data_IF_384517146542
#
_entry.id   IF_384517146542
#
_cell.length_a   1.000
_cell.length_b   1.000
_cell.length_c   1.000
_cell.angle_alpha   90.00
_cell.angle_beta   90.00
_cell.angle_gamma   90.00
#
_symmetry.space_group_name_H-M   'P 1'
#
loop_
_entity.id
_entity.type
_entity.pdbx_description
1 polymer ?
#
# COMPACT_ATOMS: atom_id res chain seq x y z
N UNK A 1 12.95 6.56 94.28
CA UNK A 1 13.47 7.37 93.66
C UNK A 1 12.62 8.46 92.74
N UNK A 2 12.21 9.63 92.60
CA UNK A 2 11.89 10.43 91.76
C UNK A 2 12.51 10.78 91.17
N UNK A 3 12.41 11.59 89.83
CA UNK A 3 13.20 11.98 88.37
C UNK A 3 13.08 13.44 88.51
N UNK A 4 13.16 14.58 88.32
CA UNK A 4 12.37 15.64 88.45
C UNK A 4 12.36 16.32 86.77
N UNK A 5 11.24 16.50 86.59
CA UNK A 5 10.62 17.22 85.65
C UNK A 5 11.75 18.36 84.93
N UNK A 6 11.20 18.37 83.55
CA UNK A 6 11.81 19.78 82.88
C UNK A 6 10.65 20.64 82.36
N UNK A 7 11.19 21.45 82.75
CA UNK A 7 9.81 22.88 82.53
C UNK A 7 9.68 23.23 81.63
N UNK A 8 8.70 23.29 80.47
CA UNK A 8 8.25 23.92 79.68
C UNK A 8 8.43 25.25 79.26
N UNK A 9 9.38 25.86 78.37
CA UNK A 9 9.67 27.33 77.84
C UNK A 9 9.05 27.18 76.51
N UNK A 10 7.48 27.82 76.41
CA UNK A 10 7.03 27.92 75.19
C UNK A 10 7.99 29.49 74.80
N UNK A 11 8.80 28.57 73.38
CA UNK A 11 9.34 29.60 72.58
C UNK A 11 8.43 30.21 71.37
N UNK A 12 7.67 31.51 71.32
CA UNK A 12 7.33 31.67 70.56
C UNK A 12 7.67 32.10 69.39
N UNK A 13 7.39 31.02 68.17
CA UNK A 13 7.92 31.89 66.63
C UNK A 13 7.21 32.78 66.26
N UNK A 14 8.12 33.64 66.16
CA UNK A 14 8.06 35.04 65.17
C UNK A 14 7.42 34.30 63.87
N UNK A 15 6.00 35.19 63.58
CA UNK A 15 5.80 34.87 62.02
C UNK A 15 6.89 35.97 61.30
N UNK A 16 8.10 35.58 60.51
CA UNK A 16 8.80 36.48 59.56
C UNK A 16 7.69 36.27 58.87
N UNK A 17 7.42 37.60 57.79
CA UNK A 17 7.07 37.23 56.17
C UNK A 17 7.89 36.97 55.59
N UNK A 18 7.85 35.65 55.14
CA UNK A 18 8.32 34.94 53.66
C UNK A 18 8.62 35.81 52.52
N UNK A 19 10.05 36.57 52.15
CA UNK A 19 10.42 37.05 51.39
C UNK A 19 10.47 36.30 50.60
N UNK A 20 9.06 37.68 49.02
CA UNK A 20 9.42 37.15 47.97
C UNK A 20 10.41 36.33 47.39
N UNK A 21 10.34 34.53 47.19
CA UNK A 21 11.75 34.05 46.57
C UNK A 21 11.22 34.73 45.32
N UNK A 22 12.57 34.49 44.31
CA UNK A 22 12.14 35.12 42.85
C UNK A 22 11.80 33.83 42.09
N UNK A 23 10.75 34.26 41.48
CA UNK A 23 10.08 32.99 40.38
C UNK A 23 10.77 32.77 39.26
N UNK A 24 11.41 31.55 40.00
CA UNK A 24 12.18 30.75 38.78
C UNK A 24 11.01 30.23 37.88
N UNK A 25 11.29 31.55 36.53
CA UNK A 25 10.25 30.75 35.33
C UNK A 25 9.99 29.28 35.27
N UNK A 26 8.87 28.88 35.73
CA UNK A 26 8.62 27.62 35.83
C UNK A 26 8.81 27.14 34.01
N UNK A 27 9.96 26.67 34.21
CA UNK A 27 9.61 25.62 32.41
C UNK A 27 8.83 24.82 32.47
N UNK A 28 7.37 25.11 32.10
CA UNK A 28 6.60 23.94 31.95
C UNK A 28 6.53 22.73 30.87
N UNK A 29 7.59 21.83 31.08
CA UNK A 29 7.50 20.85 30.64
C UNK A 29 6.17 20.60 30.66
N UNK A 30 5.50 20.18 29.48
CA UNK A 30 4.20 19.46 29.17
C UNK A 30 3.77 18.27 29.88
N UNK A 31 2.90 18.47 30.75
CA UNK A 31 2.55 17.01 31.11
C UNK A 31 3.10 15.81 30.89
N UNK A 32 3.49 15.09 31.09
CA UNK A 32 3.87 13.71 30.48
C UNK A 32 2.57 12.91 30.05
N UNK A 33 2.11 13.31 29.06
CA UNK A 33 0.51 12.97 28.64
C UNK A 33 0.00 13.73 27.84
N UNK A 34 0.58 15.02 27.50
CA UNK A 34 -0.38 16.30 26.74
C UNK A 34 0.02 16.05 25.44
N UNK A 35 -1.01 15.40 24.59
CA UNK A 35 -0.07 15.24 23.43
C UNK A 35 0.54 16.53 22.36
N UNK A 36 1.28 17.00 21.97
CA UNK A 36 1.50 18.43 21.53
C UNK A 36 1.50 18.21 20.32
N UNK A 37 0.24 17.26 19.78
CA UNK A 37 0.04 16.96 18.86
C UNK A 37 -0.60 18.14 18.33
N UNK A 38 -0.62 18.63 16.74
CA UNK A 38 -1.59 19.81 15.92
C UNK A 38 -2.41 18.75 15.03
N UNK A 39 -2.99 18.88 14.44
CA UNK A 39 -4.62 18.15 13.61
C UNK A 39 -3.88 17.12 13.06
N UNK A 40 -2.35 16.90 12.38
CA UNK A 40 -1.89 16.00 11.71
C UNK A 40 -0.56 15.60 12.29
N UNK A 41 -0.37 14.40 12.98
CA UNK A 41 0.77 14.14 13.35
C UNK A 41 2.17 13.90 12.29
N UNK A 42 2.50 14.48 11.55
CA UNK A 42 3.32 14.52 10.39
C UNK A 42 4.75 13.69 11.23
N UNK A 43 4.52 13.70 12.15
CA UNK A 43 6.14 12.81 12.67
C UNK A 43 6.08 11.53 12.74
N UNK A 44 4.72 11.02 13.12
CA UNK A 44 4.50 9.81 13.45
C UNK A 44 3.81 8.94 12.06
N UNK A 45 3.41 9.99 11.26
CA UNK A 45 3.13 9.42 9.54
C UNK A 45 4.53 9.28 9.28
N UNK A 46 5.58 9.88 9.12
CA UNK A 46 6.82 9.67 8.74
C UNK A 46 7.31 8.93 9.28
N UNK A 47 7.36 8.19 10.10
CA UNK A 47 8.21 7.53 10.72
C UNK A 47 7.68 6.06 10.61
N UNK A 48 6.10 6.07 10.47
CA UNK A 48 5.50 4.35 10.43
C UNK A 48 5.88 4.43 8.83
N UNK A 49 5.98 5.21 7.99
CA UNK A 49 6.18 5.11 6.96
C UNK A 49 7.20 4.50 6.09
N UNK A 50 8.68 5.19 7.26
CA UNK A 50 10.07 4.92 7.05
C UNK A 50 10.24 3.15 7.44
N UNK A 51 9.42 3.00 8.56
CA UNK A 51 9.15 1.72 9.26
C UNK A 51 8.68 0.68 7.89
N UNK A 52 8.00 0.99 7.20
CA UNK A 52 7.32 0.72 5.81
C UNK A 52 8.07 0.14 5.03
N UNK A 53 8.69 1.13 4.45
CA UNK A 53 9.61 1.40 3.34
C UNK A 53 10.54 0.32 3.68
N UNK A 54 11.25 0.58 5.08
CA UNK A 54 12.58 -0.12 5.59
C UNK A 54 12.32 -2.05 5.98
N UNK A 55 11.26 -1.77 5.97
CA UNK A 55 10.65 -3.62 6.03
C UNK A 55 10.89 -4.30 4.91
N UNK A 56 10.94 -3.40 3.57
CA UNK A 56 10.91 -4.53 2.42
C UNK A 56 12.21 -4.45 2.11
N UNK A 57 12.90 -3.29 2.13
CA UNK A 57 14.03 -2.92 1.69
C UNK A 57 15.17 -3.97 2.54
N UNK A 58 14.72 -4.14 3.55
CA UNK A 58 15.37 -5.91 4.19
C UNK A 58 15.81 -6.95 3.59
N UNK A 59 14.78 -6.77 2.92
CA UNK A 59 14.65 -8.32 1.69
C UNK A 59 14.17 -7.96 0.21
N UNK A 60 14.98 -7.55 0.26
CA UNK A 60 14.96 -6.46 -1.66
C UNK A 60 15.04 -7.82 -2.49
N UNK A 61 15.63 -8.46 -2.92
CA UNK A 61 15.85 -9.57 -3.17
C UNK A 61 14.68 -9.87 -3.54
N UNK A 62 14.39 -10.67 -2.88
CA UNK A 62 12.99 -11.32 -2.64
C UNK A 62 11.61 -10.11 -3.04
N UNK A 63 11.89 -9.28 -2.75
CA UNK A 63 10.29 -8.48 -2.37
C UNK A 63 10.52 -7.51 -4.42
N UNK A 64 11.79 -7.44 -4.62
CA UNK A 64 11.63 -6.24 -5.91
C UNK A 64 12.35 -7.01 -7.19
N UNK A 65 13.57 -7.95 -6.76
CA UNK A 65 14.54 -8.50 -8.08
C UNK A 65 14.03 -9.52 -8.35
N UNK A 66 13.06 -10.83 -7.28
CA UNK A 66 12.48 -11.83 -7.69
C UNK A 66 11.66 -11.67 -8.78
N UNK A 67 10.05 -10.95 -8.38
CA UNK A 67 9.46 -10.15 -9.39
C UNK A 67 9.73 -9.92 -10.67
N UNK A 68 10.59 -9.14 -10.74
CA UNK A 68 11.45 -8.28 -11.65
C UNK A 68 11.77 -9.53 -12.63
N UNK A 69 12.39 -10.62 -12.24
CA UNK A 69 12.72 -11.66 -13.03
C UNK A 69 12.13 -12.60 -13.51
N UNK A 70 10.96 -13.21 -12.42
CA UNK A 70 9.70 -13.81 -12.89
C UNK A 70 8.79 -12.98 -13.89
N UNK A 71 8.88 -11.77 -13.48
CA UNK A 71 7.66 -11.30 -15.11
C UNK A 71 8.58 -11.44 -16.52
N UNK A 72 10.16 -10.82 -16.29
CA UNK A 72 10.92 -11.27 -17.32
C UNK A 72 10.39 -12.37 -17.76
N UNK A 73 11.09 -13.27 -17.51
CA UNK A 73 10.97 -14.48 -18.02
C UNK A 73 9.11 -15.22 -18.34
N UNK A 74 8.03 -14.77 -17.67
CA UNK A 74 6.79 -14.62 -18.27
C UNK A 74 6.64 -13.96 -19.53
N UNK A 75 7.41 -12.74 -20.17
CA UNK A 75 7.62 -11.87 -20.73
C UNK A 75 8.00 -13.06 -22.28
N UNK A 76 9.42 -13.38 -21.58
CA UNK A 76 9.99 -14.40 -22.77
C UNK A 76 9.43 -15.62 -23.01
N UNK A 77 9.10 -16.02 -21.96
CA UNK A 77 8.17 -17.34 -22.53
C UNK A 77 6.89 -17.49 -23.24
N UNK A 78 6.72 -16.33 -23.13
CA UNK A 78 4.82 -15.82 -23.96
C UNK A 78 5.40 -15.08 -24.94
N UNK A 79 6.21 -14.33 -25.56
CA UNK A 79 6.82 -14.06 -26.28
C UNK A 79 7.08 -14.81 -27.67
N UNK A 80 7.74 -16.17 -27.22
CA UNK A 80 8.54 -17.38 -27.89
C UNK A 80 7.62 -17.82 -28.24
N UNK A 81 6.95 -18.12 -27.33
CA UNK A 81 6.22 -19.35 -27.09
C UNK A 81 4.86 -19.20 -28.33
N UNK A 82 4.00 -17.53 -27.99
CA UNK A 82 2.75 -17.33 -28.85
C UNK A 82 3.65 -16.37 -30.16
N UNK A 83 4.58 -15.57 -29.34
CA UNK A 83 4.97 -14.72 -30.48
C UNK A 83 6.09 -15.31 -32.16
N UNK A 84 6.37 -16.69 -32.10
CA UNK A 84 7.12 -17.12 -33.46
C UNK A 84 6.51 -17.20 -34.55
N UNK A 85 5.05 -16.94 -34.38
CA UNK A 85 4.20 -16.85 -35.51
C UNK A 85 4.11 -15.49 -36.08
N UNK A 86 4.53 -14.26 -35.84
CA UNK A 86 4.26 -13.24 -36.02
C UNK A 86 2.86 -12.21 -35.39
N UNK A 87 2.22 -12.91 -34.46
CA UNK A 87 1.07 -12.71 -33.97
C UNK A 87 0.99 -11.46 -33.24
N UNK A 88 -0.08 -10.63 -33.84
CA UNK A 88 0.07 -9.48 -33.51
C UNK A 88 -1.49 -9.26 -32.61
N UNK A 89 -1.93 -8.01 -32.25
CA UNK A 89 -2.82 -7.72 -31.42
C UNK A 89 -3.48 -6.86 -31.93
N UNK A 90 -4.43 -6.82 -32.49
CA UNK A 90 -5.08 -5.27 -32.39
C UNK A 90 -5.78 -4.69 -31.91
N UNK A 91 -5.86 -3.45 -31.39
CA UNK A 91 -6.52 -2.49 -30.45
C UNK A 91 -6.48 -1.18 -31.41
N UNK A 92 -7.94 -0.75 -30.64
CA UNK A 92 -8.75 0.18 -31.33
C UNK A 92 -8.05 1.03 -32.73
N UNK A 93 -7.99 -0.22 -33.81
CA UNK A 93 -7.76 -0.28 -35.23
C UNK A 93 -5.89 -0.18 -35.47
N UNK A 94 -5.29 -0.21 -34.58
CA UNK A 94 -4.00 -0.53 -34.44
C UNK A 94 -3.01 -1.90 -34.97
N UNK A 95 -2.70 -2.39 -34.75
CA UNK A 95 -1.52 -3.22 -35.39
C UNK A 95 -0.41 -3.80 -34.18
N UNK A 96 -0.63 -4.20 -32.78
CA UNK A 96 0.94 -3.94 -32.32
C UNK A 96 1.66 -5.69 -32.24
N UNK A 97 2.78 -5.63 -32.04
CA UNK A 97 3.81 -7.09 -31.72
C UNK A 97 2.74 -7.48 -30.53
N UNK A 98 2.50 -8.86 -30.29
CA UNK A 98 2.09 -9.76 -29.25
C UNK A 98 3.21 -9.28 -27.45
N UNK A 99 3.87 -9.11 -27.82
CA UNK A 99 5.00 -8.96 -26.64
C UNK A 99 5.15 -7.72 -26.30
N UNK A 100 4.96 -6.23 -27.07
CA UNK A 100 4.65 -5.34 -27.16
C UNK A 100 3.53 -4.79 -26.17
N UNK A 101 2.14 -5.67 -26.40
CA UNK A 101 1.17 -5.60 -25.90
C UNK A 101 0.94 -6.49 -24.44
N UNK A 102 1.48 -7.34 -24.49
CA UNK A 102 1.79 -8.01 -23.31
C UNK A 102 2.32 -7.32 -22.23
N UNK A 103 3.41 -6.51 -22.34
CA UNK A 103 4.64 -5.97 -21.63
C UNK A 103 4.02 -5.01 -20.49
N UNK A 104 3.32 -3.94 -20.80
CA UNK A 104 2.53 -2.86 -19.98
C UNK A 104 1.34 -3.62 -18.69
N UNK A 105 0.79 -5.27 -19.35
CA UNK A 105 0.08 -5.72 -18.66
C UNK A 105 0.82 -6.41 -17.27
N UNK A 106 1.96 -6.82 -17.76
CA UNK A 106 2.67 -8.14 -16.59
C UNK A 106 3.14 -6.76 -15.91
N UNK A 107 3.83 -5.48 -16.32
CA UNK A 107 4.59 -4.65 -15.17
C UNK A 107 3.38 -4.40 -14.40
N UNK A 108 2.07 -3.89 -15.13
CA UNK A 108 1.00 -3.23 -13.72
C UNK A 108 0.86 -4.87 -13.14
N UNK A 109 0.70 -5.79 -13.42
CA UNK A 109 0.71 -7.19 -13.00
C UNK A 109 1.22 -7.11 -11.63
N UNK A 110 2.58 -6.67 -11.93
CA UNK A 110 3.67 -7.35 -10.62
C UNK A 110 3.71 -5.87 -9.85
N UNK A 111 3.35 -4.50 -10.27
CA UNK A 111 3.32 -3.76 -9.33
C UNK A 111 1.98 -3.92 -8.62
N UNK A 112 0.65 -4.52 -8.98
CA UNK A 112 -0.62 -4.44 -8.14
C UNK A 112 -0.31 -5.44 -6.72
N UNK A 113 -0.02 -6.67 -7.60
CA UNK A 113 0.25 -8.09 -6.39
C UNK A 113 1.44 -7.66 -5.76
N UNK A 114 2.37 -6.96 -5.50
CA UNK A 114 3.21 -6.37 -4.67
C UNK A 114 2.94 -5.56 -3.52
N UNK A 115 1.85 -4.68 -4.18
CA UNK A 115 1.28 -3.84 -3.38
C UNK A 115 -0.09 -4.23 -2.63
N UNK A 116 -0.30 -5.25 -2.92
CA UNK A 116 -1.34 -5.89 -2.21
C UNK A 116 -0.42 -6.74 -1.03
N UNK A 117 0.60 -7.47 -1.74
CA UNK A 117 1.54 -8.63 -0.72
C UNK A 117 2.52 -7.44 0.59
N UNK A 118 2.39 -6.68 0.25
CA UNK A 118 2.93 -5.34 1.10
C UNK A 118 2.06 -5.34 2.04
N UNK A 119 1.02 -4.56 1.88
CA UNK A 119 -0.06 -4.82 2.60
C UNK A 119 -0.81 -5.16 3.58
N UNK A 120 -0.87 -6.78 2.91
CA UNK A 120 -1.93 -7.89 3.34
C UNK A 120 -1.07 -8.41 4.75
N UNK A 121 0.18 -8.45 4.92
CA UNK A 121 1.35 -8.96 5.45
C UNK A 121 1.94 -7.57 7.02
N UNK A 122 1.32 -6.18 6.39
CA UNK A 122 1.73 -5.07 7.23
C UNK A 122 0.98 -5.68 8.68
N UNK A 123 -0.14 -5.22 8.88
CA UNK A 123 -0.50 -5.89 10.42
C UNK A 123 -1.01 -7.38 10.80
N UNK A 124 -1.05 -8.37 9.58
CA UNK A 124 -0.71 -9.87 10.31
C UNK A 124 0.44 -10.34 10.56
N UNK A 125 1.39 -9.37 10.67
CA UNK A 125 2.84 -9.72 11.05
C UNK A 125 2.87 -9.59 12.54
N UNK A 126 2.21 -8.23 12.98
CA UNK A 126 2.19 -7.88 14.35
C UNK A 126 1.51 -8.40 14.92
N UNK A 127 -0.04 -8.99 14.36
CA UNK A 127 -1.27 -9.93 15.05
C UNK A 127 -0.54 -10.93 15.62
N UNK A 128 0.37 -11.42 14.45
CA UNK A 128 0.56 -13.36 14.79
C UNK A 128 2.29 -13.39 15.56
N UNK A 129 2.60 -11.97 16.02
CA UNK A 129 4.11 -12.09 16.76
C UNK A 129 3.78 -11.55 18.18
N UNK A 130 2.81 -10.69 18.11
CA UNK A 130 1.66 -10.10 19.53
C UNK A 130 2.34 -9.03 19.73
N UNK A 131 3.16 -7.82 18.30
CA UNK A 131 3.51 -6.87 18.32
C UNK A 131 2.76 -5.89 17.97
N UNK A 132 1.47 -6.12 17.62
CA UNK A 132 0.22 -4.89 17.11
C UNK A 132 0.53 -3.81 17.84
N UNK A 133 0.53 -3.85 19.44
CA UNK A 133 0.17 -3.05 19.85
C UNK A 133 1.32 -1.54 19.40
N UNK A 134 2.55 -2.30 18.69
CA UNK A 134 3.67 -1.17 18.24
C UNK A 134 3.22 -0.41 17.25
N UNK A 135 1.85 -0.87 16.81
CA UNK A 135 1.00 0.20 15.32
C UNK A 135 -0.01 1.13 16.15
N UNK A 136 -0.62 0.64 17.65
CA UNK A 136 -1.82 1.06 18.06
C UNK A 136 -1.23 2.01 19.35
N UNK A 137 -0.34 1.74 19.70
CA UNK A 137 0.39 2.74 21.13
C UNK A 137 0.52 4.15 20.34
N UNK A 138 1.18 4.42 19.07
CA UNK A 138 1.60 5.67 18.79
C UNK A 138 0.71 6.66 18.63
N UNK A 139 0.35 8.18 19.21
CA UNK A 139 -0.31 8.53 19.13
C UNK A 139 -0.74 9.04 17.36
N UNK A 140 -1.19 8.44 16.75
CA UNK A 140 -1.74 8.24 15.79
C UNK A 140 -2.93 8.00 15.36
N UNK A 141 -3.85 9.39 14.27
CA UNK A 141 -4.71 8.98 13.85
C UNK A 141 -5.23 7.84 12.85
N UNK A 142 -6.65 7.09 12.91
CA UNK A 142 -6.76 6.04 12.25
C UNK A 142 -6.52 6.43 10.71
N UNK A 143 -6.28 7.95 10.26
CA UNK A 143 -6.08 7.88 8.72
C UNK A 143 -5.07 8.20 8.75
N UNK A 144 -3.75 8.49 9.64
CA UNK A 144 -2.09 8.91 9.67
C UNK A 144 -2.00 7.51 9.27
N UNK A 145 -2.57 6.43 10.32
CA UNK A 145 -1.95 4.96 10.24
C UNK A 145 -2.27 4.08 9.08
N UNK A 146 -3.99 4.34 8.34
CA UNK A 146 -4.10 3.91 7.07
C UNK A 146 -3.46 4.49 5.67
N UNK A 147 -2.67 6.08 6.19
CA UNK A 147 -2.05 6.04 4.73
C UNK A 147 -0.73 6.03 4.80
N UNK A 148 0.03 5.70 6.00
CA UNK A 148 1.26 5.29 6.46
C UNK A 148 1.61 3.53 5.85
N UNK A 149 0.81 2.51 5.97
CA UNK A 149 0.35 1.12 5.43
C UNK A 149 0.33 1.15 4.14
N UNK A 150 -0.58 2.50 3.62
CA UNK A 150 -1.28 2.35 2.30
C UNK A 150 0.28 2.67 1.33
N UNK A 151 0.88 3.84 1.65
CA UNK A 151 1.82 4.55 1.19
C UNK A 151 3.13 3.68 0.96
N UNK A 152 3.31 2.91 2.03
CA UNK A 152 4.84 2.08 1.64
C UNK A 152 4.47 0.97 1.04
N UNK A 153 3.35 0.71 0.82
CA UNK A 153 2.73 -0.88 -0.18
C UNK A 153 2.81 -0.05 -2.09
N UNK A 154 2.22 1.18 -1.85
CA UNK A 154 2.07 1.73 -3.37
C UNK A 154 3.47 1.86 -3.46
N UNK A 155 4.50 2.74 -2.62
CA UNK A 155 5.75 2.84 -3.53
C UNK A 155 6.73 1.63 -3.64
N UNK A 156 6.32 0.62 -3.23
CA UNK A 156 7.47 -1.31 -2.86
C UNK A 156 6.84 -1.41 -4.70
N UNK A 157 4.98 -0.88 -4.59
CA UNK A 157 4.50 -1.45 -6.08
C UNK A 157 4.97 -0.93 -7.22
N UNK A 158 5.59 0.84 -7.29
CA UNK A 158 6.37 1.33 -8.35
C UNK A 158 7.86 0.99 -8.27
N UNK A 159 8.19 0.77 -7.03
CA UNK A 159 9.91 0.26 -7.21
C UNK A 159 10.26 -0.96 -8.18
N UNK A 160 9.15 -1.84 -7.67
CA UNK A 160 8.81 -2.97 -8.15
C UNK A 160 8.41 -3.20 -10.04
N UNK A 161 7.63 -1.90 -9.90
CA UNK A 161 6.85 -1.65 -11.75
C UNK A 161 8.37 -1.00 -12.28
N UNK A 162 9.15 -0.29 -11.52
CA UNK A 162 10.62 0.23 -12.29
C UNK A 162 11.59 -0.48 -12.85
N UNK A 163 11.69 -1.71 -11.67
CA UNK A 163 12.26 -2.72 -12.08
C UNK A 163 12.10 -3.52 -13.03
N UNK A 164 10.94 -4.10 -12.95
CA UNK A 164 10.42 -4.88 -14.01
C UNK A 164 10.77 -3.97 -15.59
N UNK A 165 9.97 -2.73 -15.49
CA UNK A 165 10.36 -2.11 -16.56
C UNK A 165 11.54 -1.75 -17.16
N UNK A 166 12.37 -1.49 -15.97
CA UNK A 166 13.93 -1.35 -16.78
C UNK A 166 14.50 -2.98 -17.12
N UNK A 167 13.94 -4.05 -16.25
CA UNK A 167 14.49 -4.98 -17.19
C UNK A 167 13.72 -5.62 -18.45
N UNK A 168 12.63 -5.40 -18.70
CA UNK A 168 12.45 -5.62 -19.85
C UNK A 168 12.68 -4.37 -21.43
N UNK A 169 12.58 -3.34 -20.50
CA UNK A 169 13.43 -2.37 -21.83
C UNK A 169 14.87 -2.57 -22.01
N UNK A 170 15.49 -3.65 -21.21
CA UNK A 170 17.31 -4.34 -21.13
C UNK A 170 16.65 -4.80 -22.22
N UNK A 171 15.60 -5.66 -22.32
CA UNK A 171 15.29 -7.27 -23.31
C UNK A 171 15.23 -6.69 -24.71
N UNK A 172 16.29 -7.04 -25.50
CA UNK A 172 15.78 -6.93 -27.00
C UNK A 172 14.61 -7.28 -27.33
N UNK A 173 14.05 -6.78 -28.48
CA UNK A 173 12.49 -7.22 -28.89
C UNK A 173 11.34 -6.70 -28.50
N UNK A 174 11.43 -5.74 -27.38
CA UNK A 174 10.37 -5.74 -26.64
C UNK A 174 10.49 -4.03 -26.84
N UNK A 175 9.02 -3.21 -27.04
CA UNK A 175 9.28 -1.51 -27.51
C UNK A 175 8.73 -1.46 -25.98
N UNK A 176 8.93 -0.56 -24.55
CA UNK A 176 8.56 -0.04 -23.74
C UNK A 176 8.43 0.89 -23.55
N UNK A 177 8.57 1.83 -24.93
CA UNK A 177 9.22 3.52 -24.53
C UNK A 177 7.90 3.94 -24.10
N UNK A 178 7.29 4.97 -23.13
CA UNK A 178 6.13 5.26 -22.49
C UNK A 178 5.77 6.50 -23.57
N UNK A 179 4.29 6.04 -24.12
CA UNK A 179 3.87 7.73 -25.20
C UNK A 179 3.15 8.25 -24.00
N UNK A 180 2.37 7.85 -22.41
CA UNK A 180 1.50 8.91 -22.42
C UNK A 180 2.29 8.77 -20.84
N UNK A 181 3.07 9.58 -19.90
CA UNK A 181 3.63 8.94 -18.77
C UNK A 181 2.75 9.28 -18.00
N UNK A 182 1.73 10.49 -17.64
CA UNK A 182 0.92 10.68 -16.92
C UNK A 182 -0.29 9.22 -16.45
N UNK A 183 -1.02 8.81 -17.94
CA UNK A 183 -1.48 7.94 -17.43
C UNK A 183 -0.95 6.20 -17.12
N UNK A 184 0.52 6.43 -16.60
CA UNK A 184 0.94 5.32 -16.50
C UNK A 184 1.20 5.66 -14.48
N UNK A 185 1.78 7.01 -14.11
CA UNK A 185 1.66 7.20 -13.30
C UNK A 185 0.14 6.78 -12.56
N UNK A 186 -1.10 7.67 -13.46
CA UNK A 186 -2.01 7.52 -12.67
C UNK A 186 -2.60 6.41 -12.22
N UNK A 187 -2.86 5.38 -13.23
CA UNK A 187 -3.03 3.57 -13.31
C UNK A 187 -2.47 3.17 -12.66
N UNK A 188 -0.95 3.68 -12.43
CA UNK A 188 0.21 3.02 -11.55
C UNK A 188 -0.34 3.16 -10.23
N UNK A 189 -0.60 4.43 -10.23
CA UNK A 189 -1.30 4.87 -8.71
C UNK A 189 -2.18 4.35 -7.94
N UNK A 190 -3.59 4.56 -8.87
CA UNK A 190 -4.33 4.04 -8.49
C UNK A 190 -4.64 2.51 -8.60
N UNK A 191 -3.92 1.66 -9.27
CA UNK A 191 -4.08 0.42 -8.82
C UNK A 191 -3.50 0.04 -8.01
N UNK A 192 -2.49 0.34 -7.86
CA UNK A 192 -1.48 0.08 -6.60
C UNK A 192 -2.49 0.34 -4.65
N UNK A 193 -2.79 1.50 -5.55
CA UNK A 193 -3.75 2.22 -3.92
C UNK A 193 -4.78 0.86 -3.29
N UNK A 194 -5.43 0.61 -4.96
CA UNK A 194 -6.74 -0.51 -4.65
C UNK A 194 -5.96 -1.29 -4.42
N UNK A 195 -5.10 -2.58 -4.75
CA UNK A 195 -4.57 -3.70 -4.23
C UNK A 195 -4.18 -3.18 -2.55
N UNK A 196 -3.67 -2.16 -2.35
CA UNK A 196 -2.88 -2.07 -0.93
C UNK A 196 -4.14 -1.61 -0.14
N UNK A 197 -5.26 -1.53 -0.68
CA UNK A 197 -6.08 -1.00 0.24
C UNK A 197 -7.03 -2.61 0.45
N UNK A 198 -7.25 -3.40 -0.55
CA UNK A 198 -7.56 -4.78 -0.49
C UNK A 198 -6.55 -5.56 0.62
N UNK A 199 -5.35 -5.21 0.38
CA UNK A 199 -4.52 -5.78 1.72
C UNK A 199 -4.28 -5.37 2.84
N UNK A 200 -4.42 -4.33 3.51
CA UNK A 200 -5.29 -3.59 4.58
C UNK A 200 -6.51 -4.22 4.90
N UNK A 201 -7.10 -4.32 4.01
CA UNK A 201 -8.66 -5.45 4.33
C UNK A 201 -8.40 -6.71 4.99
N UNK A 202 -7.43 -7.14 4.46
CA UNK A 202 -6.94 -8.61 4.65
C UNK A 202 -6.33 -8.76 5.78
N UNK A 203 -5.42 -8.02 6.14
CA UNK A 203 -4.51 -8.11 7.04
C UNK A 203 -5.35 -7.57 8.57
N UNK A 204 -6.81 -7.25 8.29
CA UNK A 204 -7.48 -7.21 9.66
C UNK A 204 -7.88 -7.80 9.74
N UNK A 205 -8.67 -8.59 8.38
CA UNK A 205 -9.36 -10.38 8.62
C UNK A 205 -8.78 -11.14 9.18
N UNK A 206 -7.27 -11.16 8.40
CA UNK A 206 -6.27 -12.96 8.70
C UNK A 206 -6.67 -12.84 10.13
N UNK A 207 -5.84 -13.86 10.36
CA UNK A 207 -5.45 -14.13 11.60
C UNK A 207 -4.14 -15.21 11.90
N UNK A 208 -3.91 -15.76 10.49
CA UNK A 208 -2.71 -16.67 9.95
C UNK A 208 -2.12 -16.07 8.49
N UNK A 209 -1.13 -16.63 8.06
CA UNK A 209 -0.50 -16.31 7.34
C UNK A 209 -1.34 -16.63 5.73
N UNK A 210 -1.98 -18.20 6.06
CA UNK A 210 -2.60 -19.05 5.44
C UNK A 210 -4.06 -18.18 4.95
N UNK A 211 -4.52 -17.32 5.54
CA UNK A 211 -5.95 -16.18 5.37
C UNK A 211 -5.63 -15.26 4.08
N UNK A 212 -4.04 -14.79 4.22
CA UNK A 212 -3.78 -13.79 3.45
C UNK A 212 -3.62 -14.45 2.07
N UNK A 213 -2.46 -15.52 2.24
CA UNK A 213 -2.66 -16.91 1.15
C UNK A 213 -3.66 -17.04 0.36
N UNK A 214 -4.73 -17.48 1.08
CA UNK A 214 -6.06 -17.91 -0.02
C UNK A 214 -6.26 -16.90 -0.30
N UNK A 215 -6.52 -15.76 -0.42
CA UNK A 215 -6.97 -14.41 -0.73
C UNK A 215 -6.69 -13.55 -1.77
N UNK A 216 -4.83 -13.90 -1.75
CA UNK A 216 -3.87 -14.00 -3.10
C UNK A 216 -4.26 -15.07 -3.71
N UNK A 217 -4.83 -16.12 -3.97
CA UNK A 217 -4.78 -17.64 -4.46
C UNK A 217 -6.21 -17.74 -5.44
N UNK A 218 -7.28 -17.35 -4.23
CA UNK A 218 -8.44 -17.20 -5.26
C UNK A 218 -8.97 -16.54 -5.36
N UNK A 219 -8.63 -15.13 -4.76
CA UNK A 219 -9.38 -13.94 -5.23
C UNK A 219 -8.52 -12.97 -6.21
N UNK A 220 -7.25 -12.82 -5.99
CA UNK A 220 -6.22 -11.95 -6.42
C UNK A 220 -6.05 -12.04 -7.81
N UNK A 221 -5.37 -13.24 -8.16
CA UNK A 221 -4.64 -13.95 -8.77
C UNK A 221 -5.94 -14.30 -9.93
N UNK A 222 -6.79 -14.95 -9.54
CA UNK A 222 -8.35 -15.44 -10.50
C UNK A 222 -8.16 -13.90 -11.71
N UNK A 223 -8.73 -12.83 -10.79
CA UNK A 223 -9.29 -11.47 -10.85
C UNK A 223 -8.12 -11.34 -11.84
N UNK A 224 -7.07 -11.27 -11.83
CA UNK A 224 -5.86 -10.84 -12.68
C UNK A 224 -5.75 -10.80 -13.82
N UNK A 225 -5.81 -12.51 -13.96
CA UNK A 225 -5.88 -13.28 -15.22
C UNK A 225 -7.00 -13.09 -15.58
N UNK A 226 -7.95 -12.64 -15.60
CA UNK A 226 -9.33 -12.61 -16.06
C UNK A 226 -9.33 -11.08 -16.56
N UNK A 227 -8.12 -10.02 -16.19
CA UNK A 227 -8.25 -8.32 -16.75
C UNK A 227 -7.69 -8.14 -17.66
N UNK A 228 -7.58 -9.35 -19.03
CA UNK A 228 -7.11 -9.18 -20.19
C UNK A 228 -5.42 -8.99 -19.82
N UNK A 229 -4.93 -9.47 -19.19
CA UNK A 229 -3.38 -8.95 -19.13
C UNK A 229 -2.67 -9.72 -20.39
N UNK A 230 -3.01 -10.96 -20.40
CA UNK A 230 -3.09 -11.96 -21.46
C UNK A 230 -3.18 -11.95 -22.96
N UNK A 231 -4.17 -11.34 -23.47
CA UNK A 231 -5.44 -11.41 -24.63
C UNK A 231 -6.36 -9.90 -24.33
N UNK A 232 -6.76 -9.23 -25.71
CA UNK A 232 -8.05 -8.15 -25.49
C UNK A 232 -8.75 -9.48 -24.88
N UNK A 233 -9.52 -8.03 -24.93
CA UNK A 233 -11.31 -8.54 -24.21
C UNK A 233 -11.94 -8.40 -24.79
N UNK A 234 -12.35 -8.22 -25.97
CA UNK A 234 -13.05 -8.31 -27.01
C UNK A 234 -12.63 -9.38 -28.36
N UNK A 235 -12.33 -10.14 -27.91
CA UNK A 235 -12.20 -11.45 -28.62
C UNK A 235 -13.07 -12.65 -27.91
N UNK A 236 -13.10 -11.93 -26.46
CA UNK A 236 -13.68 -13.43 -25.52
C UNK A 236 -15.13 -13.08 -25.99
N UNK A 237 -15.93 -14.33 -25.09
CA UNK A 237 -17.34 -14.05 -25.79
C UNK A 237 -18.26 -13.55 -24.86
N UNK A 238 -19.34 -12.99 -24.77
CA UNK A 238 -20.09 -11.83 -24.44
C UNK A 238 -20.17 -11.82 -22.47
N UNK A 239 -20.13 -13.40 -22.55
CA UNK A 239 -20.30 -13.59 -20.91
C UNK A 239 -18.94 -13.43 -20.29
N UNK A 240 -17.65 -13.99 -20.90
CA UNK A 240 -16.53 -13.30 -20.23
C UNK A 240 -15.98 -11.83 -20.20
N UNK A 241 -16.57 -11.20 -21.43
CA UNK A 241 -16.28 -9.51 -21.66
C UNK A 241 -17.17 -9.21 -20.39
N UNK A 242 -18.41 -9.49 -19.93
CA UNK A 242 -18.97 -8.90 -19.00
C UNK A 242 -18.91 -8.92 -17.26
N UNK A 243 -17.96 -10.24 -17.56
CA UNK A 243 -17.00 -10.46 -16.27
C UNK A 243 -15.67 -9.32 -16.03
N UNK A 244 -15.15 -9.32 -17.25
CA UNK A 244 -14.06 -8.50 -17.34
C UNK A 244 -14.30 -7.36 -17.47
N UNK A 245 -15.52 -6.56 -17.40
CA UNK A 245 -15.99 -5.20 -17.49
C UNK A 245 -16.57 -5.01 -16.16
N UNK A 246 -16.78 -5.73 -15.10
CA UNK A 246 -17.29 -6.13 -13.78
C UNK A 246 -16.02 -5.85 -12.63
N UNK A 247 -15.00 -6.38 -13.57
CA UNK A 247 -13.80 -6.89 -12.86
C UNK A 247 -13.01 -5.46 -12.45
N UNK A 248 -12.67 -4.49 -11.65
CA UNK A 248 -11.85 -3.90 -11.37
C UNK A 248 -10.09 -3.08 -11.82
N UNK A 249 -9.88 -4.75 -12.16
CA UNK A 249 -8.34 -5.03 -12.92
C UNK A 249 -8.26 -4.69 -13.92
N UNK A 250 -9.49 -5.22 -14.75
CA UNK A 250 -9.66 -5.10 -15.97
C UNK A 250 -9.48 -3.08 -16.29
N UNK A 251 -9.66 -2.59 -15.87
CA UNK A 251 -9.86 -0.97 -16.41
C UNK A 251 -8.29 -0.14 -15.47
N UNK A 252 -7.40 -1.00 -14.37
CA UNK A 252 -6.41 -0.69 -14.14
C UNK A 252 -4.92 -0.86 -15.15
N UNK A 253 -5.27 -2.09 -16.05
CA UNK A 253 -4.44 -2.35 -16.93
C UNK A 253 -4.73 -1.80 -18.37
N UNK A 254 -6.03 -1.75 -18.56
CA UNK A 254 -6.37 -1.30 -19.69
C UNK A 254 -5.68 0.46 -20.04
N UNK A 255 -5.77 1.25 -18.86
CA UNK A 255 -5.29 2.73 -18.72
C UNK A 255 -3.97 2.58 -18.15
N UNK A 256 -3.42 1.61 -18.21
CA UNK A 256 -1.81 1.70 -17.81
C UNK A 256 -1.26 0.93 -19.73
N UNK A 257 -1.78 0.74 -19.79
CA UNK A 257 -1.38 0.00 -21.32
C UNK A 257 -1.66 1.13 -21.93
N UNK A 258 -2.84 1.66 -22.03
CA UNK A 258 -2.82 3.00 -22.78
C UNK A 258 -1.24 3.57 -22.54
N UNK A 259 -0.71 3.88 -21.48
CA UNK A 259 0.42 4.74 -21.01
C UNK A 259 1.51 4.18 -22.02
N UNK A 260 1.67 3.37 -22.47
CA UNK A 260 2.65 2.63 -23.39
C UNK A 260 2.30 2.69 -25.08
N UNK A 261 1.18 2.27 -25.19
CA UNK A 261 0.95 2.02 -26.94
C UNK A 261 -0.53 2.96 -27.58
N UNK A 262 -0.69 3.66 -26.62
CA UNK A 262 -1.73 5.15 -26.91
C UNK A 262 -3.15 4.69 -26.93
N UNK A 263 -3.44 3.11 -26.86
CA UNK A 263 -4.25 2.38 -27.25
C UNK A 263 -4.91 2.28 -26.10
N UNK A 264 -6.37 2.17 -25.81
CA UNK A 264 -6.61 1.07 -24.53
C UNK A 264 -8.00 0.00 -24.98
N UNK A 265 -8.15 -0.44 -23.89
CA UNK A 265 -9.27 -1.43 -24.33
C UNK A 265 -10.33 -1.02 -23.91
N UNK A 266 -10.77 0.11 -23.30
CA UNK A 266 -11.78 0.82 -22.40
C UNK A 266 -11.42 2.06 -22.13
N UNK A 267 -12.86 3.20 -22.64
CA UNK A 267 -12.34 4.37 -22.26
C UNK A 267 -11.50 4.75 -21.22
N UNK A 268 -10.52 5.84 -21.35
CA UNK A 268 -10.33 6.36 -20.10
C UNK A 268 -10.58 6.59 -18.77
N UNK A 269 -11.53 8.16 -19.26
CA UNK A 269 -12.46 8.67 -18.29
C UNK A 269 -13.29 7.67 -17.36
N UNK A 270 -13.86 6.15 -18.42
CA UNK A 270 -14.74 5.34 -17.69
C UNK A 270 -13.63 4.52 -16.49
N UNK A 271 -12.61 4.35 -17.01
CA UNK A 271 -11.70 3.50 -16.58
C UNK A 271 -11.21 4.50 -15.23
N UNK A 272 -10.84 5.56 -15.12
CA UNK A 272 -10.43 6.03 -14.15
C UNK A 272 -11.45 6.67 -12.64
N UNK A 273 -12.96 6.28 -13.46
CA UNK A 273 -13.76 6.55 -12.26
C UNK A 273 -14.41 5.44 -11.42
N UNK A 274 -14.04 4.56 -12.54
CA UNK A 274 -14.71 3.05 -11.41
C UNK A 274 -13.26 2.45 -10.47
N UNK A 275 -11.93 2.83 -11.06
CA UNK A 275 -11.18 2.33 -10.01
C UNK A 275 -11.11 3.62 -9.06
N UNK A 276 -11.38 4.83 -9.12
CA UNK A 276 -11.67 6.03 -8.26
C UNK A 276 -12.60 5.62 -7.44
N UNK A 277 -13.88 4.97 -7.52
CA UNK A 277 -15.17 5.11 -7.15
C UNK A 277 -14.55 3.64 -5.93
N UNK A 278 -14.06 2.46 -6.35
CA UNK A 278 -13.53 1.74 -5.51
C UNK A 278 -12.68 1.96 -4.98
N UNK A 279 -11.56 2.38 -5.09
CA UNK A 279 -10.93 3.36 -3.99
C UNK A 279 -11.45 3.67 -3.46
N UNK A 280 -12.28 4.60 -3.31
CA UNK A 280 -12.91 5.71 -1.79
C UNK A 280 -13.95 4.38 -1.16
N UNK A 281 -14.58 3.54 -1.99
CA UNK A 281 -15.08 2.65 -1.06
C UNK A 281 -14.37 1.82 -0.48
N UNK A 282 -13.19 1.17 -0.64
CA UNK A 282 -12.72 -0.36 0.51
C UNK A 282 -11.84 1.49 0.99
N UNK A 283 -11.05 2.55 0.53
CA UNK A 283 -10.70 3.28 1.84
C UNK A 283 -11.56 3.89 2.85
N UNK A 284 -13.11 4.22 2.73
CA UNK A 284 -13.49 4.61 3.98
C UNK A 284 -14.25 2.94 4.27
N UNK A 285 -13.64 1.61 3.93
CA UNK A 285 -14.18 0.69 4.33
C UNK A 285 -13.19 0.21 5.32
N UNK A 286 -11.94 0.04 4.61
CA UNK A 286 -10.56 0.14 5.87
C UNK A 286 -10.88 1.60 6.64
N UNK A 287 -10.83 2.14 6.44
CA UNK A 287 -11.10 3.54 7.64
C UNK A 287 -11.80 2.90 8.85
N UNK A 288 -13.25 2.49 8.37
CA UNK A 288 -13.98 1.98 9.56
C UNK A 288 -13.58 1.11 10.37
N UNK A 289 -13.32 0.09 9.17
CA UNK A 289 -13.02 -0.79 10.45
C UNK A 289 -11.75 -0.73 11.31
N UNK A 290 -10.92 0.21 10.81
CA UNK A 290 -9.86 0.57 12.02
C UNK A 290 -10.26 1.11 13.34
N UNK A 291 -11.31 1.38 12.74
CA UNK A 291 -11.68 2.89 13.87
C UNK A 291 -12.61 2.10 14.86
N UNK A 292 -13.03 1.11 14.21
CA UNK A 292 -13.88 -0.07 14.86
C UNK A 292 -12.76 -0.49 16.04
N UNK A 293 -11.75 -0.71 15.56
CA UNK A 293 -10.82 -1.64 15.82
C UNK A 293 -11.54 -3.06 15.93
N UNK A 294 -12.13 -3.55 14.82
CA UNK A 294 -12.30 -5.20 14.68
C UNK A 294 -11.43 -6.09 14.37
N UNK A 295 -11.16 -7.07 15.02
CA UNK A 295 -10.12 -8.11 14.79
C UNK A 295 -9.02 -7.54 15.19
N UNK A 296 -8.70 -6.29 15.71
CA UNK A 296 -7.24 -5.34 15.97
C UNK A 296 -6.95 -6.29 17.39
N UNK A 297 -8.12 -6.06 18.17
CA UNK A 297 -7.83 -5.98 19.95
C UNK A 297 -8.27 -7.50 20.60
N UNK A 298 -7.90 -8.41 19.89
CA UNK A 298 -8.22 -9.38 20.29
C UNK A 298 -6.90 -10.18 20.83
#
# INVERSE_FOLDING_TARGET
MPVPGCGGGAVALRDEPMTDQPQHGEIRFGQPGDPVIRNVNWGGLKTLYIKEVRRFFKVQLQTVWAPAVTTLLFLVIFSVALGSGGRTVSLEGQVFRFADFLAPGLIVMGMIQNAFANASFSLLVGKIQGTIVDYLMPPLSTAELLAGLVGGSVTRAFLVGGAVWLAMALWPGVDVTPVHLWAILWFGFLGSLFLALLGVMTSIWAEKFDHAAAVTNFVVAPLALLSGTFYSVERLSPVFQAISHANPFFYVISGFRYGFLGAADSPILVGSLVILGVNIVLGLTCYTLLKRGWNIKN
#
